data_IF_840634303735
#
_entry.id   IF_840634303735
#
_cell.length_a   1.000
_cell.length_b   1.000
_cell.length_c   1.000
_cell.angle_alpha   90.00
_cell.angle_beta   90.00
_cell.angle_gamma   90.00
#
_symmetry.space_group_name_H-M   'P 1'
#
loop_
_entity.id
_entity.type
_entity.pdbx_description
1 polymer ?
#
# COMPACT_ATOMS: atom_id res chain seq x y z
N UNK A 1 12.31 8.11 32.42
CA UNK A 1 12.63 9.29 32.35
C UNK A 1 11.67 10.10 31.21
N UNK A 2 11.31 11.23 32.02
CA UNK A 2 10.08 11.93 31.38
C UNK A 2 10.60 13.27 31.03
N UNK A 3 10.67 13.37 29.64
CA UNK A 3 11.10 14.95 29.24
C UNK A 3 10.23 16.46 29.46
N UNK A 4 11.36 17.22 29.91
CA UNK A 4 10.56 18.36 30.79
C UNK A 4 9.87 19.62 30.13
N UNK A 5 9.52 19.47 28.58
CA UNK A 5 9.61 20.44 27.31
C UNK A 5 8.08 20.71 26.58
N UNK A 6 7.14 19.62 27.34
CA UNK A 6 5.24 19.48 26.60
C UNK A 6 4.85 20.89 26.70
N UNK A 7 5.42 22.13 27.10
CA UNK A 7 4.35 23.35 27.25
C UNK A 7 4.32 24.14 26.36
N UNK A 8 4.95 24.13 24.83
CA UNK A 8 4.83 24.59 23.74
C UNK A 8 4.12 24.24 22.78
N UNK A 9 2.80 24.63 22.27
CA UNK A 9 1.81 24.07 21.41
C UNK A 9 2.23 23.07 20.41
N UNK A 10 1.03 22.30 20.16
CA UNK A 10 1.02 21.84 18.68
C UNK A 10 1.89 21.60 17.75
N UNK A 11 3.16 21.20 17.65
CA UNK A 11 4.27 20.99 16.40
C UNK A 11 3.78 19.62 16.71
N UNK A 12 3.04 19.32 15.11
CA UNK A 12 2.98 17.93 14.78
C UNK A 12 4.10 17.79 13.72
N UNK A 13 5.26 17.14 14.35
CA UNK A 13 5.70 16.42 13.79
C UNK A 13 5.72 15.70 12.39
N UNK A 14 5.84 16.31 10.92
CA UNK A 14 5.86 15.63 10.38
C UNK A 14 6.83 14.84 9.87
N UNK A 15 7.32 13.99 10.56
CA UNK A 15 8.22 12.73 10.67
C UNK A 15 7.11 11.40 10.31
N UNK A 16 7.00 10.71 9.00
CA UNK A 16 6.25 10.07 8.74
C UNK A 16 6.46 8.84 9.74
N UNK A 17 5.91 8.19 10.58
CA UNK A 17 6.01 6.79 11.01
C UNK A 17 5.88 6.19 10.29
N UNK A 18 6.79 5.16 9.65
CA UNK A 18 7.14 3.62 8.66
C UNK A 18 6.90 2.60 9.54
N UNK A 19 5.90 1.77 9.56
CA UNK A 19 6.25 0.36 9.97
C UNK A 19 6.79 -0.23 8.84
N UNK A 20 8.32 -0.98 9.19
CA UNK A 20 8.58 -1.80 8.03
C UNK A 20 8.64 -3.25 8.53
N UNK A 21 8.54 -4.16 7.62
CA UNK A 21 8.19 -5.97 8.05
C UNK A 21 9.03 -6.45 6.96
N UNK A 22 9.72 -7.02 7.74
CA UNK A 22 11.27 -7.69 6.95
C UNK A 22 11.51 -9.36 6.92
N UNK A 23 11.82 -10.23 6.16
CA UNK A 23 12.12 -11.58 6.22
C UNK A 23 13.54 -11.92 5.21
N UNK A 24 14.18 -12.56 5.81
CA UNK A 24 14.70 -13.30 5.28
C UNK A 24 14.80 -14.98 5.18
N UNK A 25 15.01 -15.85 3.98
CA UNK A 25 14.78 -16.80 3.70
C UNK A 25 15.38 -17.59 2.98
N UNK A 26 15.82 -18.93 2.70
CA UNK A 26 16.67 -19.34 1.84
C UNK A 26 15.45 -20.71 1.28
N UNK A 27 15.23 -20.66 0.00
CA UNK A 27 14.29 -21.90 -0.04
C UNK A 27 14.84 -22.31 -1.86
N UNK A 28 14.54 -24.01 -1.68
CA UNK A 28 15.13 -24.66 -3.21
C UNK A 28 13.38 -25.27 -3.57
N UNK A 29 13.40 -24.63 -4.73
CA UNK A 29 11.79 -24.69 -5.71
C UNK A 29 11.86 -24.74 -6.90
N UNK A 30 11.33 -25.59 -7.16
CA UNK A 30 11.13 -25.92 -9.06
C UNK A 30 10.34 -25.22 -9.25
N UNK A 31 10.75 -24.36 -10.60
CA UNK A 31 9.89 -23.47 -11.79
C UNK A 31 8.57 -24.08 -11.71
N UNK A 32 7.65 -22.88 -11.86
CA UNK A 32 5.98 -23.27 -12.09
C UNK A 32 5.59 -23.54 -10.95
N UNK A 33 6.16 -23.94 -9.63
CA UNK A 33 5.17 -24.59 -8.44
C UNK A 33 5.39 -23.49 -7.32
N UNK A 34 4.26 -23.44 -6.48
CA UNK A 34 4.03 -22.38 -5.90
C UNK A 34 4.81 -22.87 -4.21
N UNK A 35 5.01 -22.37 -3.62
CA UNK A 35 5.74 -22.34 -2.20
C UNK A 35 5.03 -21.05 -1.17
N UNK A 36 4.51 -21.04 0.09
CA UNK A 36 4.59 -20.41 0.90
C UNK A 36 5.73 -20.46 1.54
N UNK A 37 6.07 -19.10 1.45
CA UNK A 37 7.18 -18.30 2.47
C UNK A 37 7.18 -18.38 4.09
N UNK A 38 5.85 -18.32 4.18
CA UNK A 38 5.42 -18.15 6.09
C UNK A 38 4.05 -16.84 5.92
N UNK A 39 4.14 -16.95 7.04
CA UNK A 39 2.61 -16.00 7.34
C UNK A 39 3.12 -15.08 8.51
N UNK A 40 1.84 -14.01 9.34
CA UNK A 40 1.88 -13.97 10.64
C UNK A 40 0.02 -13.57 11.14
N UNK A 41 0.04 -14.13 12.22
CA UNK A 41 -0.98 -13.79 12.62
C UNK A 41 -0.86 -13.05 14.02
N UNK A 42 -1.64 -11.82 13.89
CA UNK A 42 -1.52 -10.85 15.37
C UNK A 42 -2.89 -10.46 15.70
N UNK A 43 -3.17 -10.88 16.88
CA UNK A 43 -3.87 -10.70 17.87
C UNK A 43 -4.10 -9.09 18.48
N UNK A 44 -5.35 -8.38 18.54
CA UNK A 44 -5.04 -7.31 19.19
C UNK A 44 -6.31 -7.21 20.17
N UNK A 45 -5.78 -6.67 21.40
CA UNK A 45 -7.00 -6.37 22.42
C UNK A 45 -7.15 -4.73 23.02
N UNK A 46 -7.94 -4.47 23.04
CA UNK A 46 -8.34 -3.44 23.28
C UNK A 46 -8.73 -2.80 24.30
N UNK A 47 -8.88 -2.74 25.66
CA UNK A 47 -9.71 -2.58 26.45
C UNK A 47 -10.02 -1.11 27.18
N UNK A 48 -11.44 -0.39 26.53
CA UNK A 48 -11.45 0.92 26.90
C UNK A 48 -12.93 0.92 28.27
N UNK A 49 -12.37 1.81 29.46
CA UNK A 49 -13.33 2.08 30.12
C UNK A 49 -13.24 3.23 30.43
N UNK A 50 -14.75 4.07 29.74
CA UNK A 50 -14.90 5.36 30.73
C UNK A 50 -16.10 5.85 31.89
N UNK A 51 -15.91 5.66 32.88
CA UNK A 51 -16.85 6.49 33.91
C UNK A 51 -17.18 7.79 33.90
N UNK A 52 -18.36 8.60 34.75
CA UNK A 52 -18.16 9.19 35.40
C UNK A 52 -17.65 9.17 36.75
N UNK A 53 -16.78 10.10 37.14
CA UNK A 53 -15.63 10.27 38.44
C UNK A 53 -16.77 9.72 39.98
N UNK A 54 -16.04 8.94 40.64
CA UNK A 54 -16.38 8.63 41.91
C UNK A 54 -17.72 7.60 41.85
N UNK A 55 -18.95 7.86 40.82
CA UNK A 55 -19.99 6.55 40.90
C UNK A 55 -19.45 5.89 39.58
N UNK A 56 -18.36 5.98 39.61
CA UNK A 56 -18.06 4.37 38.31
C UNK A 56 -17.39 3.29 39.00
N UNK A 57 -17.21 3.70 40.28
CA UNK A 57 -16.06 2.68 41.06
C UNK A 57 -16.58 2.27 42.67
N UNK A 58 -17.94 2.55 42.71
CA UNK A 58 -18.78 2.04 44.09
C UNK A 58 -18.78 0.58 42.79
N UNK A 59 -19.18 0.26 44.45
CA UNK A 59 -19.11 -1.68 44.27
C UNK A 59 -20.60 -1.78 43.90
N UNK A 60 -20.80 -2.87 43.05
CA UNK A 60 -22.28 -2.87 42.65
C UNK A 60 -23.38 -2.31 41.77
N UNK A 61 -22.94 -0.83 41.69
CA UNK A 61 -23.91 -0.21 40.76
C UNK A 61 -22.83 0.53 40.05
N UNK A 62 -21.58 0.49 40.07
CA UNK A 62 -20.52 1.34 39.72
C UNK A 62 -21.07 0.92 38.19
N UNK A 63 -20.88 0.08 37.10
CA UNK A 63 -21.07 -0.35 35.93
C UNK A 63 -22.43 0.70 35.22
N UNK A 64 -23.25 0.68 36.25
CA UNK A 64 -24.18 1.36 35.59
C UNK A 64 -24.27 2.84 34.76
N UNK A 65 -23.01 3.31 35.77
CA UNK A 65 -22.57 4.66 35.55
C UNK A 65 -20.80 4.77 34.67
N UNK A 66 -20.26 3.26 34.31
CA UNK A 66 -19.26 3.39 33.52
C UNK A 66 -19.52 2.66 31.72
N UNK A 67 -18.91 3.04 30.78
CA UNK A 67 -18.93 2.65 29.56
C UNK A 67 -17.70 1.40 29.57
N UNK A 68 -18.05 0.27 29.03
CA UNK A 68 -16.74 -0.49 28.45
C UNK A 68 -17.04 -0.26 27.31
N UNK A 69 -15.74 -0.32 26.44
CA UNK A 69 -15.61 -0.42 25.14
C UNK A 69 -14.36 -1.65 24.85
N UNK A 70 -14.94 -2.76 24.40
CA UNK A 70 -13.91 -3.97 24.13
C UNK A 70 -13.20 -4.04 22.74
N UNK A 71 -12.96 -4.09 22.13
CA UNK A 71 -12.28 -4.54 20.66
C UNK A 71 -11.07 -5.07 20.51
N UNK A 72 -11.42 -6.38 19.55
CA UNK A 72 -10.94 -7.49 19.25
C UNK A 72 -10.57 -7.41 17.90
N UNK A 73 -8.91 -7.52 17.57
CA UNK A 73 -8.85 -7.14 15.88
C UNK A 73 -7.92 -8.46 15.74
N UNK A 74 -8.27 -9.26 14.75
CA UNK A 74 -7.33 -10.15 14.12
C UNK A 74 -6.53 -10.41 12.72
N UNK A 75 -5.65 -10.12 12.70
CA UNK A 75 -4.80 -10.05 10.92
C UNK A 75 -3.70 -11.32 10.95
N UNK A 76 -4.24 -12.21 9.86
CA UNK A 76 -3.60 -12.58 9.24
C UNK A 76 -3.05 -12.48 7.95
N UNK A 77 -1.46 -12.33 7.52
CA UNK A 77 -0.35 -12.25 6.54
C UNK A 77 -0.55 -13.51 5.98
N UNK A 78 -0.25 -13.87 4.76
CA UNK A 78 0.22 -15.08 3.96
C UNK A 78 1.04 -15.15 2.75
N UNK A 79 2.26 -15.06 2.57
CA UNK A 79 3.14 -15.01 1.70
C UNK A 79 3.20 -16.36 0.90
N UNK A 80 3.12 -15.97 -0.68
CA UNK A 80 3.32 -16.96 -1.46
C UNK A 80 4.39 -16.67 -2.69
N UNK A 81 5.15 -17.24 -3.20
CA UNK A 81 6.05 -17.18 -4.62
C UNK A 81 5.79 -17.95 -5.53
N UNK A 82 5.87 -18.01 -6.40
CA UNK A 82 5.75 -19.02 -7.56
C UNK A 82 7.01 -18.61 -8.60
N UNK A 83 8.27 -19.29 -8.55
CA UNK A 83 9.60 -19.15 -9.78
C UNK A 83 8.96 -19.30 -10.89
N UNK A 84 9.71 -18.56 -12.06
CA UNK A 84 9.65 -18.83 -13.27
C UNK A 84 10.60 -18.88 -13.82
N UNK A 85 10.96 -20.22 -14.60
CA UNK A 85 12.87 -19.91 -14.89
C UNK A 85 12.33 -19.66 -16.80
N UNK A 86 13.04 -18.75 -17.07
CA UNK A 86 12.81 -18.59 -18.30
C UNK A 86 14.09 -18.86 -19.20
N UNK A 87 14.09 -19.40 -20.69
CA UNK A 87 15.23 -20.31 -21.03
C UNK A 87 15.19 -19.33 -22.71
N UNK A 88 14.08 -18.87 -23.18
CA UNK A 88 13.48 -17.85 -24.50
C UNK A 88 13.16 -16.62 -23.90
N UNK A 89 13.45 -15.36 -24.04
CA UNK A 89 13.31 -14.34 -23.22
C UNK A 89 12.34 -14.00 -24.81
N UNK A 90 11.85 -14.31 -25.47
CA UNK A 90 10.57 -14.13 -26.77
C UNK A 90 9.13 -13.95 -26.56
N UNK A 91 8.70 -13.25 -27.23
CA UNK A 91 7.05 -13.06 -27.20
C UNK A 91 6.60 -14.47 -27.87
N UNK A 92 7.57 -14.88 -29.08
CA UNK A 92 7.03 -16.15 -29.42
C UNK A 92 7.84 -17.44 -28.66
N UNK A 93 8.30 -17.43 -27.52
CA UNK A 93 8.87 -18.53 -26.42
C UNK A 93 7.98 -18.53 -24.88
N UNK A 94 9.20 -18.00 -24.41
CA UNK A 94 8.60 -18.53 -22.74
C UNK A 94 7.79 -17.21 -22.24
N UNK A 95 7.73 -15.98 -22.67
CA UNK A 95 6.74 -14.93 -22.71
C UNK A 95 5.51 -14.64 -23.56
N UNK A 96 4.91 -15.78 -24.48
CA UNK A 96 3.91 -16.13 -25.22
C UNK A 96 2.70 -15.58 -24.41
N UNK A 97 2.48 -15.92 -23.37
CA UNK A 97 1.28 -16.14 -22.22
C UNK A 97 1.60 -14.28 -22.04
N UNK A 98 2.54 -13.74 -22.04
CA UNK A 98 2.55 -11.96 -21.80
C UNK A 98 2.27 -11.25 -22.84
N UNK A 99 2.41 -11.71 -24.12
CA UNK A 99 2.17 -10.64 -25.32
C UNK A 99 0.68 -10.02 -25.21
N UNK A 100 -0.64 -10.48 -24.49
CA UNK A 100 -1.73 -10.28 -24.09
C UNK A 100 -1.53 -8.71 -23.34
N UNK A 101 -0.49 -8.35 -22.08
CA UNK A 101 -0.45 -7.78 -21.45
C UNK A 101 0.74 -6.34 -21.80
N UNK A 102 0.88 -6.83 -23.42
CA UNK A 102 1.89 -5.67 -23.90
C UNK A 102 0.52 -4.50 -24.38
N UNK A 103 0.58 -3.10 -23.92
CA UNK A 103 0.01 -2.22 -24.39
C UNK A 103 -0.03 -1.98 -25.81
N UNK A 104 -1.08 -2.11 -26.31
CA UNK A 104 -0.41 -1.68 -28.08
C UNK A 104 0.05 -0.66 -28.58
N UNK A 105 1.51 -0.93 -28.77
CA UNK A 105 2.23 -0.02 -29.22
C UNK A 105 1.51 0.90 -30.18
N UNK A 106 0.96 1.73 -29.96
CA UNK A 106 0.82 3.18 -30.82
C UNK A 106 1.93 3.82 -31.49
N UNK A 107 2.48 3.35 -32.74
CA UNK A 107 3.47 3.82 -33.17
C UNK A 107 3.46 5.14 -32.49
N UNK A 108 4.84 5.13 -32.29
CA UNK A 108 5.40 6.92 -31.80
C UNK A 108 5.19 7.48 -33.37
N UNK A 109 4.25 7.62 -33.81
CA UNK A 109 3.78 8.47 -34.95
C UNK A 109 5.21 9.93 -34.63
N UNK A 110 5.96 9.57 -35.51
CA UNK A 110 6.34 10.83 -36.29
C UNK A 110 5.51 11.59 -36.88
N UNK A 111 4.93 12.56 -36.21
CA UNK A 111 4.83 13.72 -36.94
C UNK A 111 5.24 14.42 -37.39
N UNK A 112 5.90 14.62 -38.33
CA UNK A 112 6.80 15.53 -38.71
C UNK A 112 6.23 17.01 -38.74
N UNK A 113 5.76 17.88 -37.63
CA UNK A 113 5.24 18.76 -37.56
C UNK A 113 5.49 19.46 -38.94
N UNK A 114 4.11 19.35 -39.81
CA UNK A 114 3.99 20.21 -40.83
C UNK A 114 3.68 21.52 -40.80
N UNK A 115 4.93 21.81 -40.51
CA UNK A 115 4.76 23.65 -40.07
C UNK A 115 5.35 24.23 -41.47
N UNK A 116 3.75 24.15 -42.23
CA UNK A 116 4.18 25.08 -43.68
C UNK A 116 2.46 25.19 -43.65
N UNK A 117 1.86 26.19 -43.22
CA UNK A 117 0.91 26.83 -43.79
C UNK A 117 1.24 27.92 -44.19
N UNK A 118 0.48 28.07 -45.37
CA UNK A 118 0.94 28.90 -46.08
C UNK A 118 0.82 30.17 -45.87
N UNK A 119 1.23 31.27 -45.48
CA UNK A 119 1.18 32.82 -45.24
C UNK A 119 0.24 33.06 -46.47
N UNK A 120 -0.78 33.25 -46.09
CA UNK A 120 -1.90 33.97 -47.21
C UNK A 120 -1.69 35.50 -47.22
N UNK A 121 -1.22 35.72 -48.06
CA UNK A 121 -0.95 36.68 -48.81
C UNK A 121 -2.60 37.49 -49.36
N UNK A 122 -3.00 38.02 -48.34
CA UNK A 122 -3.94 38.64 -48.57
C UNK A 122 -3.79 39.74 -49.96
N UNK A 123 -3.96 39.46 -51.34
CA UNK A 123 -3.80 40.36 -52.15
C UNK A 123 -5.21 40.72 -52.70
N UNK A 124 -5.40 42.51 -52.27
CA UNK A 124 -6.14 42.65 -53.10
C UNK A 124 -6.43 44.42 -52.95
N UNK A 125 -5.94 45.23 -53.95
CA UNK A 125 -5.74 46.36 -54.02
C UNK A 125 -7.03 46.74 -54.26
N UNK A 126 -7.78 47.78 -53.69
CA UNK A 126 -8.17 49.18 -54.57
C UNK A 126 -8.50 49.76 -53.71
#
# INVERSE_FOLDING_TARGET
>A
MQDPNRSLGDVESSVPQIQVREMDSLLRINSGQTAVLGGLIQDGVDLGRVGTPVLSELPGIGDAFSYRSNRVSKTELVIFLRPRVIRDASVSGDLADYQHYLPDQQPLSSEPQRLTQPLSLSGGGT
#
